data_IF_704830383063
#
_entry.id   IF_704830383063
#
_cell.length_a   1.000
_cell.length_b   1.000
_cell.length_c   1.000
_cell.angle_alpha   90.00
_cell.angle_beta   90.00
_cell.angle_gamma   90.00
#
_symmetry.space_group_name_H-M   'P 1'
#
loop_
_entity.id
_entity.type
_entity.pdbx_description
1 polymer ?
#
# COMPACT_ATOMS: atom_id res chain seq x y z
N UNK A 1 15.61 11.47 -8.25
CA UNK A 1 14.40 11.11 -7.93
C UNK A 1 13.04 11.22 -8.31
N UNK A 2 12.10 10.64 -7.85
CA UNK A 2 10.42 11.13 -7.65
C UNK A 2 10.21 10.68 -6.42
N UNK A 3 9.30 11.36 -6.26
CA UNK A 3 8.01 11.14 -4.88
C UNK A 3 6.80 10.96 -5.69
N UNK A 4 5.86 9.88 -5.12
CA UNK A 4 4.80 9.48 -5.11
C UNK A 4 3.78 9.74 -4.06
N UNK A 5 2.86 9.85 -4.18
CA UNK A 5 1.85 10.46 -3.30
C UNK A 5 0.41 10.04 -3.72
N UNK A 6 -0.87 9.95 -2.27
CA UNK A 6 -1.99 9.55 -2.49
C UNK A 6 -2.36 10.91 -2.07
N UNK A 7 -3.55 11.80 -2.65
CA UNK A 7 -4.25 12.41 -2.38
C UNK A 7 -5.97 11.88 -2.09
N UNK A 8 -5.97 12.05 -0.93
CA UNK A 8 -7.26 11.64 -0.87
C UNK A 8 -8.86 12.43 -0.92
N UNK A 9 -8.44 13.66 -0.65
CA UNK A 9 -8.93 14.80 -0.83
C UNK A 9 -9.35 15.17 -2.54
N UNK A 10 -8.98 14.68 -3.63
CA UNK A 10 -8.82 14.54 -4.75
C UNK A 10 -9.24 12.83 -5.31
N UNK A 11 -9.03 12.00 -4.70
CA UNK A 11 -8.93 10.54 -4.91
C UNK A 11 -8.03 10.88 -6.16
N UNK A 12 -6.67 11.03 -6.62
CA UNK A 12 -5.35 10.78 -7.07
C UNK A 12 -4.41 10.46 -6.15
N UNK A 13 -3.47 10.04 -7.34
CA UNK A 13 -2.09 9.40 -6.95
C UNK A 13 -1.27 10.03 -7.92
N UNK A 14 -0.26 10.55 -7.54
CA UNK A 14 0.63 11.61 -8.49
C UNK A 14 2.15 11.67 -8.04
N UNK A 15 2.77 11.41 -9.22
CA UNK A 15 4.36 11.91 -8.93
C UNK A 15 4.81 13.24 -9.59
N UNK A 16 5.99 13.81 -8.73
CA UNK A 16 6.89 14.91 -8.99
C UNK A 16 8.33 14.51 -9.20
N UNK A 17 9.30 14.86 -9.41
CA UNK A 17 10.74 15.01 -9.11
C UNK A 17 10.65 15.49 -7.55
N UNK A 18 12.00 14.93 -6.83
CA UNK A 18 12.01 15.58 -5.60
C UNK A 18 12.13 16.99 -5.28
N UNK A 19 12.81 17.44 -6.02
CA UNK A 19 12.86 19.12 -6.10
C UNK A 19 11.37 20.06 -6.69
N UNK A 20 9.69 18.73 -7.01
CA UNK A 20 8.48 19.46 -6.95
C UNK A 20 8.62 19.66 -8.64
N UNK A 21 9.19 20.04 -9.44
CA UNK A 21 9.30 20.26 -10.45
C UNK A 21 8.49 18.49 -11.64
N UNK A 22 8.01 18.89 -12.50
CA UNK A 22 7.52 17.52 -13.23
C UNK A 22 6.20 17.30 -12.80
N UNK A 23 5.17 17.84 -12.02
CA UNK A 23 3.56 16.88 -11.49
C UNK A 23 3.17 16.44 -12.43
N UNK A 24 2.62 15.26 -12.06
CA UNK A 24 2.07 14.42 -13.24
C UNK A 24 0.88 13.83 -11.84
N UNK A 25 -0.26 13.70 -12.33
CA UNK A 25 -1.74 12.92 -12.41
C UNK A 25 -1.75 11.24 -12.43
N UNK A 26 -0.59 10.24 -11.82
CA UNK A 26 -0.90 9.30 -12.28
C UNK A 26 -1.69 7.70 -12.49
N UNK A 27 -3.08 8.24 -11.57
CA UNK A 27 -4.19 7.63 -11.50
C UNK A 27 -5.12 8.71 -10.64
N UNK A 28 -6.46 8.82 -11.98
CA UNK A 28 -7.20 10.02 -11.42
C UNK A 28 -8.34 9.49 -11.66
N UNK A 29 -9.27 7.90 -11.70
CA UNK A 29 -9.87 7.38 -11.88
C UNK A 29 -10.42 6.08 -11.26
N UNK A 30 -11.61 5.74 -10.72
CA UNK A 30 -11.22 4.71 -9.40
C UNK A 30 -10.81 4.73 -8.35
N UNK A 31 -10.01 5.70 -7.66
CA UNK A 31 -9.78 5.68 -6.30
C UNK A 31 -11.24 5.97 -5.22
N UNK A 32 -11.13 5.77 -4.32
CA UNK A 32 -11.97 6.53 -3.32
C UNK A 32 -11.07 5.94 -1.74
N UNK A 33 -10.62 7.02 -1.30
CA UNK A 33 -10.02 6.84 -0.07
C UNK A 33 -8.43 6.43 -0.19
N UNK A 34 -7.81 6.63 -0.98
CA UNK A 34 -6.48 6.11 -1.20
C UNK A 34 -5.44 7.03 0.46
N UNK A 35 -5.21 5.88 1.07
CA UNK A 35 -4.11 6.32 1.99
C UNK A 35 -2.67 5.96 1.99
N UNK A 36 -2.60 4.62 2.19
CA UNK A 36 -0.88 4.76 2.28
C UNK A 36 -0.42 4.23 0.79
N UNK A 37 1.17 4.52 0.63
CA UNK A 37 1.57 4.15 -0.88
C UNK A 37 2.99 3.51 -0.70
N UNK A 38 3.71 2.47 -1.80
CA UNK A 38 4.94 2.32 -1.32
C UNK A 38 4.85 2.43 -3.36
N UNK A 39 6.37 1.75 -3.03
CA UNK A 39 7.20 1.77 -4.46
C UNK A 39 8.07 0.38 -4.45
N UNK A 40 8.19 -0.31 -5.37
CA UNK A 40 9.37 -0.83 -6.04
C UNK A 40 10.26 -0.59 -7.52
N UNK A 41 11.28 0.54 -7.07
CA UNK A 41 11.03 0.83 -7.89
C UNK A 41 12.25 -0.04 -9.24
N UNK A 42 12.93 -1.08 -8.88
CA UNK A 42 13.75 -2.02 -9.53
C UNK A 42 12.68 -2.61 -10.57
N UNK A 43 11.44 -3.21 -10.19
CA UNK A 43 10.59 -3.96 -10.55
C UNK A 43 9.55 -3.23 -11.42
N UNK A 44 9.59 -1.87 -10.55
CA UNK A 44 9.05 -0.85 -11.60
C UNK A 44 7.03 -0.75 -11.28
N UNK A 45 7.00 -1.32 -10.21
CA UNK A 45 5.72 -1.28 -9.09
C UNK A 45 5.40 -0.57 -8.38
N UNK A 46 4.40 0.22 -8.10
CA UNK A 46 3.29 1.08 -7.30
C UNK A 46 2.61 0.59 -6.38
N UNK A 47 2.43 0.49 -5.33
CA UNK A 47 1.20 -0.28 -4.65
C UNK A 47 0.91 0.62 -3.67
N UNK A 48 -0.59 0.86 -3.37
CA UNK A 48 -1.32 1.61 -2.25
C UNK A 48 -2.86 1.10 -1.86
N UNK A 49 -3.10 1.28 -0.56
CA UNK A 49 -4.17 0.86 -0.16
C UNK A 49 -5.72 2.24 -0.24
N UNK A 50 -6.63 1.43 0.09
CA UNK A 50 -7.49 2.41 0.29
C UNK A 50 -8.68 1.75 0.78
N UNK A 51 -9.13 3.01 1.51
CA UNK A 51 -10.35 2.47 2.84
C UNK A 51 -11.73 3.27 2.84
N UNK A 52 -12.03 3.21 1.74
CA UNK A 52 -12.94 3.83 0.88
C UNK A 52 -14.25 2.94 0.77
N UNK A 53 -15.31 2.87 0.15
CA UNK A 53 -16.31 1.92 0.02
C UNK A 53 -16.48 0.18 -0.13
N UNK A 54 -15.04 0.41 -0.82
CA UNK A 54 -14.69 -1.23 -1.24
C UNK A 54 -13.23 -0.68 -1.10
N UNK A 55 -12.96 -1.35 0.32
CA UNK A 55 -11.43 -1.31 0.92
C UNK A 55 -10.90 -2.37 0.38
N UNK A 56 -9.18 -2.13 -0.34
CA UNK A 56 -8.74 -3.32 -0.86
C UNK A 56 -7.23 -2.83 -1.34
N UNK A 57 -5.99 -3.23 -1.54
CA UNK A 57 -4.85 -2.82 -2.05
C UNK A 57 -4.45 -3.49 -3.46
N UNK A 58 -4.39 -2.29 -4.11
CA UNK A 58 -3.76 -2.26 -5.66
C UNK A 58 -2.33 -2.16 -6.21
N UNK A 59 -1.81 -2.89 -7.42
CA UNK A 59 -0.81 -2.49 -7.84
C UNK A 59 -0.68 -2.27 -9.32
N UNK A 60 0.45 -1.32 -9.75
CA UNK A 60 0.06 -0.76 -11.18
C UNK A 60 1.64 -0.66 -11.34
N UNK A 61 2.17 -0.60 -12.75
CA UNK A 61 3.49 0.18 -12.86
C UNK A 61 3.47 1.87 -12.15
N UNK A 62 4.45 2.02 -12.67
CA UNK A 62 4.88 3.65 -12.01
C UNK A 62 4.38 4.35 -12.86
N UNK A 63 3.81 3.97 -13.89
CA UNK A 63 3.09 5.27 -14.57
C UNK A 63 1.90 4.66 -14.83
N UNK A 64 1.00 4.10 -13.83
CA UNK A 64 -0.04 3.83 -13.50
C UNK A 64 -0.82 2.57 -14.94
N UNK A 65 -0.15 2.27 -15.64
CA UNK A 65 -0.35 1.21 -16.28
C UNK A 65 -0.55 -0.04 -15.61
N UNK A 66 -1.01 -1.75 -16.17
CA UNK A 66 -1.04 -2.61 -15.50
C UNK A 66 -1.78 -2.50 -14.49
N UNK A 67 -2.80 -1.69 -13.65
CA UNK A 67 -3.62 -1.79 -12.69
C UNK A 67 -4.10 -3.09 -12.51
N UNK A 68 -4.18 -3.72 -11.08
CA UNK A 68 -4.85 -4.71 -10.58
C UNK A 68 -4.92 -4.51 -9.22
N UNK A 69 -6.25 -5.35 -8.66
CA UNK A 69 -6.51 -5.67 -7.28
C UNK A 69 -5.56 -6.78 -6.98
N UNK A 70 -5.15 -6.74 -5.78
CA UNK A 70 -4.39 -7.98 -5.12
C UNK A 70 -4.64 -8.41 -3.71
N UNK A 71 -5.82 -7.01 -3.37
CA UNK A 71 -6.44 -7.66 -1.97
C UNK A 71 -7.69 -6.86 -2.10
N UNK A 72 -8.83 -7.88 -1.62
CA UNK A 72 -10.10 -7.21 -1.88
C UNK A 72 -10.97 -8.10 -0.25
N UNK A 73 -10.73 -9.14 -0.37
CA UNK A 73 -11.55 -10.14 1.16
C UNK A 73 -10.69 -9.50 2.40
N UNK A 74 -12.01 -9.68 3.33
CA UNK A 74 -11.12 -9.68 4.70
C UNK A 74 -10.09 -8.50 4.60
N UNK A 75 -10.55 -7.38 4.10
CA UNK A 75 -9.75 -5.86 4.22
C UNK A 75 -10.90 -4.78 4.59
N UNK A 76 -10.43 -4.17 5.67
CA UNK A 76 -11.15 -2.82 6.37
C UNK A 76 -10.45 -1.36 6.18
N UNK A 77 -9.56 -1.62 7.03
CA UNK A 77 -8.90 -0.32 6.96
C UNK A 77 -7.42 -0.12 6.83
N UNK A 78 -7.02 -0.57 5.83
CA UNK A 78 -5.38 -0.65 5.46
C UNK A 78 -4.62 0.56 6.02
N UNK A 79 -4.02 0.85 6.57
CA UNK A 79 -3.81 2.03 7.16
C UNK A 79 -2.05 2.54 6.28
N UNK A 80 -1.27 1.02 6.31
CA UNK A 80 0.41 1.02 6.31
C UNK A 80 0.21 0.01 5.49
N UNK A 81 1.46 0.28 4.88
CA UNK A 81 1.82 -0.59 3.67
C UNK A 81 3.17 -1.11 3.57
N UNK A 82 4.24 -1.51 3.33
CA UNK A 82 5.12 -1.64 3.36
C UNK A 82 6.37 -2.52 2.31
N UNK A 83 7.09 -2.49 1.66
CA UNK A 83 7.37 -3.57 0.88
C UNK A 83 8.67 -4.38 1.31
N UNK A 84 8.62 -5.25 1.38
CA UNK A 84 9.72 -6.31 1.69
C UNK A 84 10.59 -6.72 -0.01
N UNK A 85 11.87 -6.09 -0.39
CA UNK A 85 12.81 -6.22 -1.32
C UNK A 85 13.11 -7.55 -1.64
N UNK A 86 13.66 -8.09 -0.69
CA UNK A 86 14.79 -9.36 -0.38
C UNK A 86 13.60 -10.86 -0.41
N UNK A 87 12.52 -10.54 0.47
CA UNK A 87 11.50 -12.15 0.14
C UNK A 87 10.28 -12.08 -1.17
N UNK A 88 10.41 -10.22 -1.41
CA UNK A 88 9.39 -10.35 -2.84
C UNK A 88 7.95 -10.00 -2.18
N UNK A 89 7.76 -9.46 -0.69
CA UNK A 89 6.47 -9.24 0.08
C UNK A 89 6.35 -7.91 -0.08
N UNK A 90 4.63 -8.12 -0.29
CA UNK A 90 3.91 -6.74 0.52
C UNK A 90 3.39 -7.05 1.98
N UNK A 91 3.63 -6.07 2.88
CA UNK A 91 3.07 -6.23 4.22
C UNK A 91 1.87 -5.11 4.47
N UNK A 92 0.57 -4.99 5.28
CA UNK A 92 0.35 -4.37 5.61
C UNK A 92 -0.66 -4.40 6.75
N UNK A 93 -0.96 -3.46 7.42
CA UNK A 93 -1.47 -3.53 8.77
C UNK A 93 -3.02 -3.01 8.39
N UNK A 94 -4.23 -3.52 9.44
CA UNK A 94 -5.54 -3.01 9.08
C UNK A 94 -6.06 -2.63 10.52
N UNK A 95 -6.26 -1.73 10.86
CA UNK A 95 -6.76 -1.31 11.89
C UNK A 95 -8.62 -1.55 12.29
N UNK A 96 -9.01 -2.45 11.57
CA UNK A 96 -10.15 -3.04 11.52
C UNK A 96 -10.28 -4.38 12.14
N UNK A 97 -9.17 -4.86 11.68
CA UNK A 97 -9.09 -6.56 11.58
C UNK A 97 -8.18 -6.80 12.56
N UNK A 98 -7.45 -5.68 13.17
CA UNK A 98 -6.43 -6.04 14.66
C UNK A 98 -4.95 -7.04 13.84
N UNK A 99 -4.95 -6.78 12.41
CA UNK A 99 -3.99 -7.62 11.69
C UNK A 99 -3.20 -6.80 11.21
N UNK A 100 -1.22 -7.65 11.04
CA UNK A 100 -0.30 -7.59 9.70
C UNK A 100 -0.33 -8.76 9.00
N UNK A 101 -0.47 -8.43 7.69
CA UNK A 101 -0.25 -9.68 7.07
C UNK A 101 0.09 -9.65 5.55
N UNK A 102 0.49 -10.27 5.19
CA UNK A 102 1.33 -9.65 3.82
C UNK A 102 1.05 -11.08 2.39
N UNK A 103 1.69 -10.96 1.62
CA UNK A 103 1.40 -11.52 0.42
C UNK A 103 2.23 -11.32 -0.36
N UNK A 104 2.79 -12.33 -1.57
CA UNK A 104 3.65 -12.44 -2.65
C UNK A 104 3.27 -10.90 -3.16
N UNK A 105 4.39 -10.18 -3.77
CA UNK A 105 3.97 -8.68 -4.09
C UNK A 105 3.40 -8.86 -5.81
N UNK A 106 3.76 -10.02 -6.38
CA UNK A 106 3.31 -9.47 -7.52
C UNK A 106 2.68 -10.04 -8.07
N UNK A 107 1.91 -11.27 -7.35
CA UNK A 107 0.73 -12.26 -7.69
C UNK A 107 -0.37 -11.56 -6.93
N UNK A 108 -0.38 -11.37 -5.57
CA UNK A 108 -1.23 -11.22 -4.47
C UNK A 108 -1.68 -12.13 -3.94
N UNK A 109 -1.17 -13.65 -4.39
CA UNK A 109 -1.51 -14.90 -3.74
C UNK A 109 -0.73 -15.29 -2.31
N UNK A 110 -0.88 -16.47 -1.74
CA UNK A 110 0.37 -16.64 -0.37
C UNK A 110 -0.37 -15.94 0.71
N UNK A 111 -1.59 -15.48 0.86
CA UNK A 111 -1.77 -14.57 1.99
C UNK A 111 -1.47 -15.15 3.55
N UNK A 112 -0.64 -14.64 4.39
CA UNK A 112 -0.21 -15.14 5.54
C UNK A 112 -0.43 -14.03 6.46
N UNK A 113 -1.40 -14.48 7.82
CA UNK A 113 -1.68 -13.32 8.98
C UNK A 113 0.15 -13.50 9.95
N UNK A 114 1.00 -12.42 9.76
CA UNK A 114 1.81 -12.49 10.71
C UNK A 114 2.15 -11.82 11.82
N UNK A 115 0.67 -11.27 12.51
CA UNK A 115 0.24 -10.77 13.68
C UNK A 115 -0.89 -10.62 13.91
N UNK A 116 -1.71 -10.82 14.71
CA UNK A 116 -2.95 -10.54 14.98
C UNK A 116 -2.96 -10.56 16.85
N UNK A 117 -3.61 -9.77 17.31
CA UNK A 117 -4.02 -9.46 18.08
C UNK A 117 -5.18 -8.96 18.82
N UNK A 118 -5.42 -8.65 19.86
CA UNK A 118 -7.14 -7.47 20.23
C UNK A 118 -6.78 -6.63 20.35
N UNK A 119 -7.49 -5.02 20.11
CA UNK A 119 -7.60 -3.97 20.25
C UNK A 119 -5.93 -3.31 19.76
N UNK A 120 -5.82 -3.33 18.59
CA UNK A 120 -4.63 -2.95 18.58
C UNK A 120 -4.88 -1.61 17.34
N UNK A 121 -5.05 -0.56 17.62
CA UNK A 121 -5.39 0.79 16.44
C UNK A 121 -4.28 1.14 15.20
N UNK A 122 -3.72 -0.23 14.84
CA UNK A 122 -2.54 0.40 13.75
C UNK A 122 -2.47 1.08 12.73
N UNK A 123 -1.48 2.02 13.03
CA UNK A 123 -1.30 3.47 12.27
C UNK A 123 -0.45 3.19 10.61
N UNK A 124 0.61 2.62 11.26
CA UNK A 124 1.64 2.28 9.90
C UNK A 124 2.37 0.86 10.79
N UNK A 125 2.91 0.29 9.52
CA UNK A 125 4.07 -1.12 9.33
C UNK A 125 5.31 -0.40 8.31
N UNK A 126 6.29 -1.10 8.91
CA UNK A 126 7.78 -1.16 8.05
C UNK A 126 8.16 -2.47 8.40
N UNK A 127 8.96 -2.80 7.46
CA UNK A 127 9.62 -4.21 7.34
C UNK A 127 11.03 -3.72 6.85
N UNK A 128 12.06 -4.22 7.64
CA UNK A 128 13.59 -4.08 7.42
C UNK A 128 14.30 -5.38 7.76
N UNK A 129 14.66 -6.35 7.34
CA UNK A 129 15.66 -7.26 7.29
C UNK A 129 14.39 -8.26 7.86
N UNK A 130 14.67 -8.75 8.81
CA UNK A 130 13.78 -10.74 9.53
C UNK A 130 12.64 -9.31 10.51
N UNK A 131 12.69 -7.59 10.97
CA UNK A 131 12.11 -7.12 11.58
C UNK A 131 10.90 -6.22 11.21
N UNK A 132 9.99 -6.63 11.72
CA UNK A 132 8.40 -6.28 11.46
C UNK A 132 8.32 -4.81 12.53
N UNK A 133 8.23 -3.73 12.34
CA UNK A 133 8.14 -2.13 13.16
C UNK A 133 6.84 -1.68 12.76
N UNK A 134 5.60 -1.75 13.64
CA UNK A 134 4.09 -1.02 13.77
C UNK A 134 4.36 0.15 14.94
N UNK A 135 3.48 1.06 14.17
CA UNK A 135 3.03 1.92 15.10
C UNK A 135 1.37 1.56 15.62
N UNK A 136 1.38 1.55 16.65
CA UNK A 136 -0.14 1.60 17.39
C UNK A 136 -0.51 3.14 18.18
N UNK A 137 -1.86 3.20 18.75
CA UNK A 137 -2.47 4.67 19.00
C UNK A 137 -3.10 4.11 20.44
#
# INVERSE_FOLDING_TARGET
GNIYWTDQGFDVIEVARLNGSFRYVVISQGLDKPRAITVHPEKGYLFWTEWGQYPRIERSRLDGTERMVLVNVSISWPNGISVDYEDGKLYWCDARTDKIERIDLETGENREVVLSSNNMDMFSVSVFEEYIYWSDR
#
